data_IF_566787491063
#
_entry.id   IF_566787491063
#
_cell.length_a   1.000
_cell.length_b   1.000
_cell.length_c   1.000
_cell.angle_alpha   90.00
_cell.angle_beta   90.00
_cell.angle_gamma   90.00
#
_symmetry.space_group_name_H-M   'P 1'
#
loop_
_entity.id
_entity.type
_entity.pdbx_description
1 polymer ?
#
# COMPACT_ATOMS: atom_id res chain seq x y z
N UNK A 1 -24.42 16.41 -17.71
CA UNK A 1 -24.10 16.66 -16.40
C UNK A 1 -24.81 15.26 -15.77
N UNK A 2 -24.05 14.66 -15.33
CA UNK A 2 -24.94 13.25 -14.90
C UNK A 2 -25.26 13.35 -13.44
N UNK A 3 -26.48 13.21 -12.56
CA UNK A 3 -26.95 13.21 -11.34
C UNK A 3 -26.11 12.90 -10.40
N UNK A 4 -24.55 11.76 -10.65
CA UNK A 4 -23.48 11.32 -9.87
C UNK A 4 -22.86 12.52 -9.25
N UNK A 5 -22.47 13.41 -10.83
CA UNK A 5 -21.74 14.69 -10.83
C UNK A 5 -21.94 15.52 -9.39
N UNK A 6 -23.71 15.71 -9.63
CA UNK A 6 -23.91 17.10 -8.78
C UNK A 6 -23.97 16.04 -7.58
N UNK A 7 -24.66 14.53 -7.53
CA UNK A 7 -24.53 14.52 -6.07
C UNK A 7 -23.32 13.33 -5.18
N UNK A 8 -22.03 13.95 -6.08
CA UNK A 8 -21.00 14.40 -5.71
C UNK A 8 -20.56 15.34 -5.00
N UNK A 9 -20.58 16.36 -6.05
CA UNK A 9 -20.63 17.80 -5.14
C UNK A 9 -21.13 17.98 -4.01
N UNK A 10 -22.71 17.30 -3.69
CA UNK A 10 -23.06 17.87 -2.28
C UNK A 10 -22.61 17.14 -1.50
N UNK A 11 -21.49 15.75 -1.58
CA UNK A 11 -21.11 15.23 -0.90
C UNK A 11 -20.23 15.80 -0.19
N UNK A 12 -19.52 16.61 -1.31
CA UNK A 12 -18.06 17.07 -1.01
C UNK A 12 -18.85 18.52 -0.07
N UNK A 13 -19.54 19.00 -0.06
CA UNK A 13 -20.20 20.35 1.01
C UNK A 13 -20.71 19.98 2.30
N UNK A 14 -20.86 18.97 2.13
CA UNK A 14 -21.16 18.00 3.58
C UNK A 14 -20.14 17.33 4.28
N UNK A 15 -18.92 17.10 4.15
CA UNK A 15 -18.06 16.76 3.99
C UNK A 15 -17.59 17.95 5.18
N UNK A 16 -17.60 19.18 5.66
CA UNK A 16 -18.12 19.80 6.62
C UNK A 16 -18.68 20.13 7.39
N UNK A 17 -19.59 19.92 7.64
CA UNK A 17 -21.68 20.09 7.78
C UNK A 17 -21.71 18.75 8.57
N UNK A 18 -22.01 17.80 8.33
CA UNK A 18 -22.43 16.56 8.16
C UNK A 18 -21.69 15.39 7.40
N UNK A 19 -21.04 14.54 8.21
CA UNK A 19 -19.83 13.33 7.79
C UNK A 19 -20.85 12.09 7.65
N UNK A 20 -21.81 12.18 8.43
CA UNK A 20 -22.42 10.93 8.48
C UNK A 20 -23.65 10.76 7.30
N UNK A 21 -24.40 12.24 6.66
CA UNK A 21 -25.26 12.09 5.38
C UNK A 21 -24.07 12.27 4.50
N UNK A 22 -22.73 12.72 4.36
CA UNK A 22 -22.14 12.77 3.35
C UNK A 22 -21.69 10.86 2.67
N UNK A 23 -21.32 10.26 4.06
CA UNK A 23 -21.11 8.52 3.90
C UNK A 23 -22.27 8.00 3.09
N UNK A 24 -23.47 8.56 3.92
CA UNK A 24 -24.58 7.66 3.09
C UNK A 24 -24.72 7.85 1.36
N UNK A 25 -24.44 9.38 1.33
CA UNK A 25 -24.73 9.57 -0.15
C UNK A 25 -23.48 9.08 -1.18
N UNK A 26 -22.53 8.74 -0.87
CA UNK A 26 -21.19 8.12 -1.07
C UNK A 26 -21.74 6.37 -1.20
N UNK A 27 -21.87 6.38 -0.24
CA UNK A 27 -22.12 4.71 -0.63
C UNK A 27 -23.60 4.68 -1.49
N UNK A 28 -24.76 5.82 -1.51
CA UNK A 28 -25.35 5.30 -2.93
C UNK A 28 -25.16 5.47 -4.41
N UNK A 29 -23.92 6.70 -4.11
CA UNK A 29 -23.08 7.07 -5.79
C UNK A 29 -22.38 5.31 -6.17
N UNK A 30 -21.64 4.86 -4.91
CA UNK A 30 -20.94 3.62 -5.18
C UNK A 30 -21.77 2.28 -5.59
N UNK A 31 -22.58 2.10 -4.58
CA UNK A 31 -24.29 1.18 -4.95
C UNK A 31 -24.69 1.43 -6.72
N UNK A 32 -24.47 2.48 -7.07
CA UNK A 32 -24.90 2.49 -8.33
C UNK A 32 -24.77 1.88 -9.68
N UNK A 33 -24.77 1.13 -10.21
CA UNK A 33 -24.31 0.49 -11.58
C UNK A 33 -23.92 1.22 -12.45
N UNK A 34 -22.87 1.51 -13.12
CA UNK A 34 -22.81 2.36 -14.25
C UNK A 34 -22.53 1.68 -15.62
N UNK A 35 -22.70 2.24 -16.34
CA UNK A 35 -22.63 1.36 -17.48
C UNK A 35 -20.99 2.07 -18.37
N UNK A 36 -20.69 0.61 -18.37
CA UNK A 36 -19.07 0.85 -19.06
C UNK A 36 -18.68 1.69 -20.18
N UNK A 37 -19.79 2.26 -21.11
CA UNK A 37 -19.36 3.19 -22.08
C UNK A 37 -19.60 4.50 -21.11
N UNK A 38 -20.27 4.92 -19.77
CA UNK A 38 -19.85 6.37 -19.70
C UNK A 38 -18.96 6.60 -18.55
N UNK A 39 -17.62 7.09 -19.68
CA UNK A 39 -16.60 7.74 -18.67
C UNK A 39 -16.63 8.44 -18.03
N UNK A 40 -17.74 9.36 -17.97
CA UNK A 40 -17.98 10.51 -17.05
C UNK A 40 -18.10 10.01 -15.46
N UNK A 41 -19.41 8.49 -15.78
CA UNK A 41 -19.76 8.43 -14.40
C UNK A 41 -18.73 7.06 -13.45
N UNK A 42 -18.03 6.76 -14.36
CA UNK A 42 -16.96 5.87 -14.37
C UNK A 42 -15.60 6.67 -13.00
N UNK A 43 -15.44 7.96 -14.29
CA UNK A 43 -14.68 8.75 -13.51
C UNK A 43 -15.32 9.35 -11.52
N UNK A 44 -16.46 9.69 -11.72
CA UNK A 44 -17.07 9.89 -10.68
C UNK A 44 -17.19 8.73 -9.45
N UNK A 45 -17.38 7.59 -9.92
CA UNK A 45 -17.36 6.72 -8.95
C UNK A 45 -16.10 6.23 -8.18
N UNK A 46 -14.86 6.14 -8.86
CA UNK A 46 -13.39 6.06 -8.63
C UNK A 46 -13.08 7.34 -7.39
N UNK A 47 -13.67 8.70 -8.05
CA UNK A 47 -13.48 9.25 -7.18
C UNK A 47 -14.30 9.76 -5.79
N UNK A 48 -15.47 8.99 -5.90
CA UNK A 48 -16.67 9.02 -4.53
C UNK A 48 -16.02 7.42 -3.56
N UNK A 49 -15.71 6.59 -4.40
CA UNK A 49 -14.89 5.32 -3.78
C UNK A 49 -13.59 5.93 -2.37
N UNK A 50 -12.44 6.72 -3.42
CA UNK A 50 -11.67 7.22 -3.06
C UNK A 50 -12.24 8.41 -1.62
N UNK A 51 -12.78 8.93 -1.90
CA UNK A 51 -13.81 10.21 -0.60
C UNK A 51 -14.24 9.27 0.30
N UNK A 52 -14.94 8.22 0.20
CA UNK A 52 -16.04 7.27 1.23
C UNK A 52 -14.91 6.57 1.50
N UNK A 53 -13.58 6.08 1.01
CA UNK A 53 -12.34 5.48 1.87
C UNK A 53 -11.81 6.68 3.12
N UNK A 54 -11.39 7.31 2.47
CA UNK A 54 -11.09 8.55 3.30
C UNK A 54 -12.09 9.07 4.62
N UNK A 55 -12.96 9.11 3.97
CA UNK A 55 -14.26 9.39 5.40
C UNK A 55 -14.00 8.61 6.28
N UNK A 56 -14.09 6.64 5.79
CA UNK A 56 -14.54 5.78 6.89
C UNK A 56 -13.24 5.58 7.35
N UNK A 57 -12.13 5.96 6.92
CA UNK A 57 -10.52 5.81 7.52
C UNK A 57 -11.13 7.36 8.80
N UNK A 58 -10.74 8.27 8.40
CA UNK A 58 -11.35 9.30 8.77
C UNK A 58 -12.23 9.29 10.83
N UNK A 59 -13.21 8.73 10.10
CA UNK A 59 -14.04 8.32 11.28
C UNK A 59 -13.72 7.16 11.85
N UNK A 60 -13.08 5.99 11.71
CA UNK A 60 -12.64 4.77 12.30
C UNK A 60 -12.69 3.44 12.15
N UNK A 61 -13.97 3.45 10.93
CA UNK A 61 -15.04 2.56 10.49
C UNK A 61 -13.83 1.53 9.98
N UNK A 62 -12.68 0.66 10.35
CA UNK A 62 -12.26 -0.14 9.75
C UNK A 62 -12.81 -1.67 8.95
N UNK A 63 -13.67 -1.89 9.51
CA UNK A 63 -14.76 -3.12 8.96
C UNK A 63 -15.53 -2.76 7.70
N UNK A 64 -16.02 -1.59 7.91
CA UNK A 64 -16.36 -0.76 6.73
C UNK A 64 -15.86 -0.32 5.39
N UNK A 65 -15.08 -0.31 5.77
CA UNK A 65 -13.57 0.05 4.75
C UNK A 65 -12.88 -1.08 4.37
N UNK A 66 -12.97 -2.32 5.01
CA UNK A 66 -12.77 -3.30 4.73
C UNK A 66 -13.55 -4.26 3.71
N UNK A 67 -14.90 -4.04 4.28
CA UNK A 67 -15.99 -4.33 3.38
C UNK A 67 -16.57 -3.68 1.88
N UNK A 68 -16.10 -2.20 1.65
CA UNK A 68 -15.80 -1.31 0.57
C UNK A 68 -14.99 -1.86 -0.46
N UNK A 69 -13.44 -2.66 0.12
CA UNK A 69 -12.39 -3.47 -0.55
C UNK A 69 -12.93 -4.19 -1.27
N UNK A 70 -14.31 -5.01 -0.53
CA UNK A 70 -14.68 -6.29 -1.00
C UNK A 70 -15.61 -6.21 -2.12
N UNK A 71 -16.33 -4.60 -2.10
CA UNK A 71 -17.56 -4.23 -2.67
C UNK A 71 -17.13 -3.85 -3.92
N UNK A 72 -15.76 -3.43 -4.17
CA UNK A 72 -15.31 -2.63 -5.53
C UNK A 72 -14.57 -3.79 -6.19
N UNK A 73 -14.60 -4.22 -5.92
CA UNK A 73 -13.66 -5.84 -6.74
C UNK A 73 -14.61 -6.22 -8.56
N UNK A 74 -15.48 -6.04 -8.05
CA UNK A 74 -16.53 -6.07 -9.68
C UNK A 74 -16.35 -5.27 -10.48
N UNK A 75 -15.90 -3.96 -9.82
CA UNK A 75 -15.95 -3.19 -10.69
C UNK A 75 -14.59 -2.27 -11.49
N UNK A 76 -13.61 -2.81 -10.26
CA UNK A 76 -11.86 -2.87 -10.47
C UNK A 76 -11.69 -3.80 -12.08
N UNK A 77 -12.57 -4.48 -12.67
CA UNK A 77 -12.47 -5.31 -13.60
C UNK A 77 -13.41 -4.24 -14.76
N UNK A 78 -13.89 -3.35 -14.51
CA UNK A 78 -14.43 -2.80 -16.08
C UNK A 78 -13.38 -1.45 -16.11
N UNK A 79 -12.20 -1.34 -15.12
CA UNK A 79 -11.74 0.11 -15.13
C UNK A 79 -10.10 -0.51 -15.54
N UNK A 80 -9.08 0.29 -16.24
CA UNK A 80 -8.19 -0.04 -16.37
C UNK A 80 -6.92 -0.47 -15.59
N UNK A 81 -6.17 -1.33 -16.08
CA UNK A 81 -5.49 -2.27 -14.96
C UNK A 81 -4.72 -1.22 -13.71
N UNK A 82 -3.90 0.24 -14.30
CA UNK A 82 -3.33 0.79 -14.02
C UNK A 82 -4.56 1.79 -12.81
N UNK A 83 -5.88 2.03 -13.34
CA UNK A 83 -6.34 2.73 -12.41
C UNK A 83 -7.32 1.74 -11.29
N UNK A 84 -7.52 0.64 -11.21
CA UNK A 84 -7.79 -0.37 -10.52
C UNK A 84 -6.42 -0.69 -9.22
N UNK A 85 -5.21 -0.84 -10.13
CA UNK A 85 -4.06 -0.92 -9.47
C UNK A 85 -3.90 0.69 -8.08
N UNK A 86 -3.94 1.94 -8.97
CA UNK A 86 -4.22 3.00 -7.99
C UNK A 86 -5.15 2.58 -6.80
N UNK A 87 -6.07 2.67 -7.08
CA UNK A 87 -7.49 2.47 -6.04
C UNK A 87 -7.20 1.66 -5.16
N UNK A 88 -7.00 0.30 -5.40
CA UNK A 88 -6.72 -0.92 -4.46
C UNK A 88 -5.43 0.14 -3.81
N UNK A 89 -3.97 0.31 -4.19
CA UNK A 89 -3.54 0.78 -2.99
C UNK A 89 -3.75 2.01 -1.91
N UNK A 90 -4.57 2.93 -2.52
CA UNK A 90 -4.58 3.80 -1.82
C UNK A 90 -5.76 3.49 -0.94
N UNK A 91 -6.56 2.48 -1.27
CA UNK A 91 -7.96 2.31 0.00
C UNK A 91 -7.17 1.53 0.78
N UNK A 92 -6.17 0.40 0.27
CA UNK A 92 -5.25 -0.45 1.40
C UNK A 92 -4.29 0.17 2.36
N UNK A 93 -4.01 1.08 1.86
CA UNK A 93 -2.94 2.62 2.72
C UNK A 93 -3.65 2.80 3.50
N UNK A 94 -5.04 3.17 2.85
CA UNK A 94 -5.90 4.20 4.23
C UNK A 94 -6.40 3.54 5.11
N UNK A 95 -6.54 2.04 4.69
CA UNK A 95 -7.05 1.34 5.94
C UNK A 95 -5.73 0.44 7.13
N UNK A 96 -4.53 0.92 6.64
CA UNK A 96 -3.38 0.32 7.60
C UNK A 96 -2.94 1.77 8.24
N UNK A 97 -2.91 2.69 7.83
CA UNK A 97 -2.73 3.78 8.46
C UNK A 97 -3.69 4.23 9.37
N UNK A 98 -4.94 3.45 9.90
CA UNK A 98 -5.82 3.47 10.62
C UNK A 98 -4.96 2.77 11.76
N UNK A 99 -4.68 3.35 13.02
CA UNK A 99 -4.22 2.54 14.47
C UNK A 99 -5.34 2.01 15.24
N UNK A 100 -6.41 1.51 14.14
CA UNK A 100 -7.02 0.54 14.75
C UNK A 100 -6.46 -0.76 14.88
N UNK A 101 -6.21 -1.45 15.32
CA UNK A 101 -5.40 -2.72 15.62
C UNK A 101 -6.52 -3.02 15.66
N UNK A 102 -6.99 -3.86 14.60
CA UNK A 102 -8.19 -4.63 14.58
C UNK A 102 -7.98 -6.24 13.96
N UNK A 103 -6.54 -6.40 13.68
CA UNK A 103 -5.57 -7.55 13.55
C UNK A 103 -6.42 -8.35 12.55
N UNK A 104 -6.62 -7.47 11.59
CA UNK A 104 -7.61 -8.01 10.25
C UNK A 104 -6.74 -7.57 9.21
N UNK A 105 -5.61 -7.07 9.51
CA UNK A 105 -4.81 -5.94 8.12
C UNK A 105 -3.85 -6.76 7.19
N UNK A 106 -3.62 -8.22 7.87
CA UNK A 106 -2.87 -9.14 7.58
C UNK A 106 -3.37 -9.94 6.46
N UNK A 107 -4.98 -10.17 7.14
CA UNK A 107 -6.49 -10.89 6.75
C UNK A 107 -6.50 -10.30 5.30
N UNK A 108 -6.39 -8.85 5.27
CA UNK A 108 -7.20 -8.50 3.93
C UNK A 108 -6.21 -8.27 3.12
N UNK A 109 -4.65 -8.05 3.47
CA UNK A 109 -3.92 -8.00 2.56
C UNK A 109 -3.67 -9.40 1.80
N UNK A 110 -3.66 -10.46 2.49
CA UNK A 110 -3.57 -11.55 1.92
C UNK A 110 -4.73 -12.23 1.14
N UNK A 111 -6.12 -11.21 1.26
CA UNK A 111 -7.20 -11.84 0.02
C UNK A 111 -6.85 -10.43 -1.13
N UNK A 112 -6.51 -9.33 -1.07
CA UNK A 112 -6.57 -8.50 -2.34
C UNK A 112 -4.85 -9.03 -2.77
N UNK A 113 -4.06 -10.21 -2.52
CA UNK A 113 -2.91 -10.70 -2.79
C UNK A 113 -3.45 -11.87 -4.07
N UNK A 114 -4.64 -13.01 -3.03
CA UNK A 114 -5.11 -13.61 -3.98
C UNK A 114 -6.10 -12.82 -4.86
N UNK A 115 -6.79 -12.02 -4.70
CA UNK A 115 -7.68 -11.31 -5.79
C UNK A 115 -6.79 -10.91 -6.98
N UNK A 116 -5.64 -10.11 -6.64
CA UNK A 116 -4.62 -9.93 -7.66
C UNK A 116 -4.10 -11.75 -8.63
N UNK A 117 -3.64 -12.31 -7.79
CA UNK A 117 -3.19 -13.40 -8.37
C UNK A 117 -4.62 -14.14 -9.24
N UNK A 118 -5.64 -14.17 -8.91
CA UNK A 118 -6.74 -14.85 -9.86
C UNK A 118 -7.13 -14.12 -10.71
N UNK A 119 -6.82 -12.56 -10.84
CA UNK A 119 -6.91 -11.59 -11.98
C UNK A 119 -5.92 -11.41 -12.68
N UNK A 120 -4.72 -12.49 -12.50
CA UNK A 120 -3.37 -12.18 -13.22
C UNK A 120 -2.63 -10.61 -13.20
N UNK A 121 -3.26 -10.46 -11.88
CA UNK A 121 -2.54 -8.27 -12.12
C UNK A 121 -1.15 -8.47 -11.43
N UNK A 122 0.08 -9.06 -12.02
CA UNK A 122 1.48 -8.93 -11.69
C UNK A 122 2.09 -7.96 -10.87
N UNK A 123 1.65 -6.74 -11.19
CA UNK A 123 2.69 -5.42 -10.92
C UNK A 123 1.68 -5.18 -9.59
N UNK A 124 0.22 -5.25 -9.42
CA UNK A 124 -0.40 -5.14 -8.56
C UNK A 124 0.23 -6.15 -7.24
N UNK A 125 0.00 -7.42 -7.45
CA UNK A 125 0.34 -8.62 -6.46
C UNK A 125 1.50 -8.24 -6.25
N UNK A 126 2.35 -8.00 -6.82
CA UNK A 126 4.22 -7.63 -6.15
C UNK A 126 3.66 -5.99 -5.10
N UNK A 127 3.19 -5.08 -5.35
CA UNK A 127 3.18 -3.81 -4.63
C UNK A 127 2.47 -4.16 -3.49
N UNK A 128 1.38 -5.32 -3.66
CA UNK A 128 0.76 -5.76 -2.68
C UNK A 128 1.59 -6.55 -1.65
N UNK A 129 2.61 -7.36 -1.62
CA UNK A 129 3.63 -8.11 -1.29
C UNK A 129 4.22 -7.56 -0.58
N UNK A 130 4.90 -6.33 -1.34
CA UNK A 130 5.98 -5.30 -0.87
C UNK A 130 5.22 -4.64 0.58
N UNK A 131 3.87 -4.60 0.02
CA UNK A 131 3.18 -3.63 1.26
C UNK A 131 2.77 -4.20 2.48
N UNK A 132 2.84 -5.72 2.24
CA UNK A 132 2.56 -7.03 3.22
C UNK A 132 3.68 -7.21 3.91
N UNK A 133 4.85 -7.33 3.57
CA UNK A 133 6.36 -7.28 3.53
C UNK A 133 6.75 -6.09 4.91
N UNK A 134 6.24 -5.06 4.45
CA UNK A 134 6.10 -3.76 5.28
C UNK A 134 5.45 -4.07 6.57
N UNK A 135 3.88 -4.87 6.58
CA UNK A 135 3.17 -5.16 7.56
C UNK A 135 4.03 -5.77 8.88
N UNK A 136 4.52 -7.19 7.60
CA UNK A 136 5.02 -8.56 8.44
C UNK A 136 6.17 -7.57 9.48
N UNK A 137 6.89 -6.23 8.81
CA UNK A 137 7.75 -5.67 9.66
C UNK A 137 7.18 -4.99 10.75
N UNK A 138 6.24 -4.49 10.66
CA UNK A 138 5.90 -3.32 11.97
C UNK A 138 4.86 -4.15 13.05
N UNK A 139 4.74 -5.26 12.67
CA UNK A 139 4.07 -6.53 13.31
C UNK A 139 4.81 -7.33 14.16
N UNK A 140 6.48 -7.42 14.12
CA UNK A 140 7.64 -7.87 14.61
C UNK A 140 7.83 -9.33 13.99
N UNK A 141 7.00 -9.47 12.84
CA UNK A 141 7.06 -11.16 12.10
C UNK A 141 8.42 -11.13 11.40
N UNK A 142 9.20 -10.76 11.78
CA UNK A 142 10.22 -10.91 10.35
C UNK A 142 10.87 -12.13 9.84
N UNK A 143 10.35 -13.65 10.22
CA UNK A 143 10.89 -14.54 9.54
C UNK A 143 9.98 -14.68 8.18
N UNK A 144 8.59 -14.30 8.71
CA UNK A 144 7.30 -14.72 7.46
C UNK A 144 7.32 -13.12 6.35
N UNK A 145 8.04 -11.82 6.79
CA UNK A 145 8.90 -11.10 6.17
C UNK A 145 9.78 -11.41 5.03
N UNK A 146 11.23 -11.66 5.68
CA UNK A 146 11.88 -12.39 4.94
C UNK A 146 12.33 -13.49 3.88
N UNK A 147 11.10 -14.49 4.30
CA UNK A 147 10.35 -15.39 3.45
C UNK A 147 9.68 -14.73 2.07
N UNK A 148 8.96 -14.06 2.27
CA UNK A 148 8.14 -13.42 1.21
C UNK A 148 8.96 -12.42 0.64
N UNK A 149 9.73 -11.72 1.30
CA UNK A 149 10.89 -10.55 0.84
C UNK A 149 11.95 -11.43 -0.73
N UNK A 150 12.32 -12.06 0.46
CA UNK A 150 13.52 -13.07 -0.79
C UNK A 150 12.88 -13.75 -2.13
N UNK A 151 11.32 -14.34 -1.97
CA UNK A 151 10.80 -14.38 -3.25
C UNK A 151 10.80 -13.10 -3.81
N UNK A 152 9.92 -12.26 -3.62
CA UNK A 152 9.73 -11.01 -4.33
C UNK A 152 11.46 -10.66 -4.99
N UNK A 153 11.97 -10.59 -4.36
CA UNK A 153 13.34 -9.50 -4.42
C UNK A 153 13.88 -10.83 -6.25
N UNK A 154 13.19 -12.53 -6.00
CA UNK A 154 13.86 -12.97 -6.85
C UNK A 154 13.26 -12.84 -8.23
N UNK A 155 12.04 -11.95 -8.18
CA UNK A 155 11.11 -11.47 -8.96
C UNK A 155 11.58 -10.25 -9.85
N UNK A 156 11.45 -9.16 -8.96
CA UNK A 156 11.41 -7.82 -9.03
C UNK A 156 13.05 -7.88 -9.49
N UNK A 157 13.77 -8.43 -9.52
CA UNK A 157 15.63 -8.58 -10.06
C UNK A 157 15.38 -8.45 -11.32
N UNK A 158 14.58 -9.33 -11.98
CA UNK A 158 14.12 -9.32 -13.73
C UNK A 158 13.26 -8.19 -14.04
N UNK A 159 12.85 -7.60 -13.05
CA UNK A 159 12.24 -6.12 -14.03
C UNK A 159 12.24 -4.87 -13.61
N UNK A 160 12.17 -3.82 -14.87
CA UNK A 160 12.55 -2.61 -14.67
C UNK A 160 12.23 -1.86 -13.69
N UNK A 161 10.97 -2.05 -12.99
CA UNK A 161 10.68 -0.95 -12.01
C UNK A 161 11.82 -1.20 -10.25
N UNK A 162 13.02 -0.69 -10.92
CA UNK A 162 14.11 -0.45 -9.69
C UNK A 162 13.74 0.26 -8.17
N UNK A 163 12.36 1.56 -8.74
CA UNK A 163 12.04 2.16 -6.85
C UNK A 163 11.72 0.67 -6.47
N UNK A 164 10.32 -0.14 -6.55
CA UNK A 164 10.07 -1.12 -5.85
C UNK A 164 11.43 -1.73 -5.32
N UNK A 165 12.13 -2.51 -5.83
CA UNK A 165 13.35 -3.21 -5.40
C UNK A 165 14.25 -2.40 -4.62
N UNK A 166 14.67 -0.97 -4.62
CA UNK A 166 15.22 -0.50 -3.48
C UNK A 166 14.18 -0.74 -2.08
N UNK A 167 13.28 -0.34 -2.30
CA UNK A 167 12.35 -0.23 -0.88
C UNK A 167 12.15 -1.91 -0.27
N UNK A 168 12.57 -2.76 -1.24
CA UNK A 168 12.47 -4.19 -0.42
C UNK A 168 13.61 -4.28 0.22
N UNK A 169 14.65 -4.34 -0.48
CA UNK A 169 15.90 -4.61 -0.33
C UNK A 169 16.25 -3.58 1.27
N UNK A 170 15.84 -2.28 1.18
CA UNK A 170 15.84 -1.26 2.35
C UNK A 170 15.01 -2.21 3.44
N UNK A 171 13.99 -2.76 3.04
CA UNK A 171 12.97 -3.47 4.26
C UNK A 171 13.88 -4.56 4.66
N UNK A 172 14.77 -5.64 3.74
CA UNK A 172 15.27 -7.01 4.09
C UNK A 172 16.57 -5.97 5.17
N UNK A 173 17.15 -5.24 4.70
CA UNK A 173 18.09 -4.65 5.60
C UNK A 173 17.79 -4.25 6.86
N UNK A 174 16.56 -3.29 7.17
CA UNK A 174 15.72 -3.33 8.62
C UNK A 174 15.50 -4.73 8.95
N UNK A 175 14.82 -5.70 8.53
CA UNK A 175 14.56 -6.92 9.24
C UNK A 175 16.00 -7.54 9.62
N UNK A 176 16.81 -8.07 8.98
CA UNK A 176 17.51 -8.67 9.32
C UNK A 176 18.28 -7.43 10.42
N UNK A 177 18.89 -6.36 10.16
CA UNK A 177 18.98 -5.82 11.52
C UNK A 177 17.97 -5.67 12.72
N UNK A 178 16.78 -5.86 12.79
CA UNK A 178 16.10 -6.44 13.91
C UNK A 178 16.06 -7.54 14.36
N UNK A 179 16.38 -8.43 13.56
CA UNK A 179 17.33 -9.87 13.97
C UNK A 179 18.73 -10.00 14.53
N UNK A 180 19.31 -8.86 14.78
CA UNK A 180 20.77 -8.60 15.23
C UNK A 180 22.00 -9.31 14.35
N UNK A 181 21.20 -10.04 12.94
CA UNK A 181 22.48 -10.37 11.63
C UNK A 181 22.72 -9.20 11.04
N UNK A 182 23.52 -8.51 11.39
CA UNK A 182 24.97 -7.35 11.04
C UNK A 182 25.53 -7.52 9.54
N UNK A 183 25.83 -8.79 9.03
CA UNK A 183 26.59 -9.14 7.97
C UNK A 183 25.10 -8.99 6.71
N UNK A 184 24.31 -9.39 7.31
CA UNK A 184 23.27 -9.54 5.79
C UNK A 184 22.40 -8.72 6.01
N UNK A 185 22.16 -7.28 6.98
CA UNK A 185 21.93 -6.21 7.00
C UNK A 185 22.70 -5.72 6.22
N UNK A 186 23.98 -5.59 6.47
CA UNK A 186 24.71 -4.39 5.24
C UNK A 186 25.27 -4.67 4.17
N UNK A 187 24.72 -6.38 3.66
CA UNK A 187 25.01 -6.84 2.33
C UNK A 187 23.45 -6.60 1.71
N UNK A 188 22.57 -6.47 2.07
CA UNK A 188 20.85 -5.66 1.45
C UNK A 188 20.96 -4.45 1.75
N UNK A 189 21.72 -3.46 2.67
CA UNK A 189 21.81 -2.43 2.34
C UNK A 189 22.59 -1.92 1.23
N UNK A 190 24.23 -2.40 1.14
CA UNK A 190 25.00 -2.22 0.07
C UNK A 190 24.35 -2.99 -1.68
N UNK A 191 23.38 -3.53 -1.64
CA UNK A 191 22.64 -3.89 -2.70
C UNK A 191 21.49 -2.57 -2.98
N UNK A 192 20.82 -2.17 -2.01
CA UNK A 192 19.81 -1.20 -2.02
C UNK A 192 20.26 0.05 -2.51
N UNK A 193 21.43 0.51 -1.90
CA UNK A 193 22.84 1.71 -2.44
C UNK A 193 22.95 1.76 -3.74
N UNK A 194 23.30 0.28 -4.11
CA UNK A 194 23.96 0.18 -5.76
C UNK A 194 22.70 0.31 -6.83
N UNK A 195 22.00 -0.60 -6.52
CA UNK A 195 19.91 -0.60 -7.17
C UNK A 195 19.90 1.27 -7.30
N UNK A 196 20.21 1.99 -5.99
CA UNK A 196 19.51 3.10 -6.45
C UNK A 196 19.65 4.31 -6.95
N UNK A 197 21.61 4.00 -6.80
CA UNK A 197 22.29 4.94 -7.57
C UNK A 197 22.25 4.56 -9.44
N UNK A 198 20.96 3.55 -9.73
CA UNK A 198 20.98 3.40 -11.06
C UNK A 198 19.55 4.17 -11.51
N UNK A 199 18.62 4.35 -10.52
CA UNK A 199 17.43 6.01 -10.95
C UNK A 199 17.58 6.91 -10.17
N UNK A 200 17.15 7.73 -10.51
CA UNK A 200 16.90 9.06 -9.99
C UNK A 200 15.90 8.75 -8.32
N UNK A 201 16.44 8.42 -7.35
CA UNK A 201 15.68 8.00 -6.19
C UNK A 201 14.84 9.44 -5.91
N UNK A 202 13.81 8.66 -5.47
CA UNK A 202 13.12 9.84 -4.64
C UNK A 202 13.43 10.29 -3.25
N UNK A 203 13.77 11.89 -2.80
CA UNK A 203 13.94 12.64 -2.10
C UNK A 203 13.71 11.66 -0.28
N UNK A 204 12.51 10.67 -0.39
CA UNK A 204 12.39 10.11 1.07
C UNK A 204 12.83 8.95 0.75
N UNK A 205 13.03 8.37 -0.35
CA UNK A 205 13.70 7.16 -0.46
C UNK A 205 14.98 7.13 -0.08
N UNK A 206 15.41 8.53 -0.54
CA UNK A 206 17.08 8.46 -0.19
C UNK A 206 17.78 8.90 1.32
N UNK A 207 16.34 9.57 1.97
CA UNK A 207 16.66 9.55 3.57
C UNK A 207 16.82 8.40 4.23
N UNK A 208 15.47 7.43 3.61
CA UNK A 208 16.04 6.23 4.32
C UNK A 208 16.67 5.43 4.38
N UNK A 209 17.80 5.40 2.79
CA UNK A 209 18.80 4.35 2.88
C UNK A 209 19.79 5.34 3.53
N UNK A 210 19.77 6.92 3.68
CA UNK A 210 20.96 7.41 4.80
C UNK A 210 21.07 7.11 6.27
N UNK A 211 18.89 7.43 6.37
CA UNK A 211 19.08 6.45 7.26
C UNK A 211 19.46 5.15 8.39
N UNK A 212 19.12 4.37 7.66
CA UNK A 212 19.88 2.99 7.45
C UNK A 212 21.29 2.77 8.02
N UNK A 213 21.99 3.40 6.87
CA UNK A 213 23.51 3.62 7.01
C UNK A 213 24.11 3.97 8.01
N UNK A 214 23.20 4.52 9.21
CA UNK A 214 24.11 6.00 10.24
C UNK A 214 23.62 4.62 11.01
N UNK A 215 22.21 4.30 11.50
CA UNK A 215 22.10 2.81 12.01
C UNK A 215 22.85 1.88 12.20
N UNK A 216 22.89 1.10 10.92
CA UNK A 216 24.20 0.17 11.24
C UNK A 216 25.62 0.40 11.20
N UNK A 217 25.92 1.66 10.79
CA UNK A 217 27.45 2.10 11.54
C UNK A 217 27.45 2.76 13.06
N UNK A 218 26.65 3.13 13.55
CA UNK A 218 26.92 3.18 15.11
C UNK A 218 26.66 1.87 15.58
N UNK A 219 25.85 1.16 15.35
CA UNK A 219 25.65 -0.48 16.01
C UNK A 219 26.89 -0.95 16.15
N UNK A 220 28.07 -1.07 15.25
CA UNK A 220 29.40 -1.15 14.72
C UNK A 220 30.36 -1.43 15.60
N UNK A 221 30.56 0.12 15.43
CA UNK A 221 30.65 1.21 16.37
C UNK A 221 30.73 1.04 18.09
N UNK A 222 29.84 0.46 18.47
CA UNK A 222 29.54 0.09 19.70
C UNK A 222 29.72 -1.43 20.14
N UNK A 223 29.69 -2.00 19.43
CA UNK A 223 30.44 -3.69 19.26
C UNK A 223 31.27 -3.64 19.15
N UNK A 224 32.36 -3.02 18.43
CA UNK A 224 33.55 -3.46 18.49
C UNK A 224 34.78 -2.64 19.50
N UNK A 225 33.54 -1.37 20.03
CA UNK A 225 34.24 -0.77 21.04
C UNK A 225 33.98 -0.96 22.64
N UNK A 226 33.54 -2.25 22.99
CA UNK A 226 33.22 -2.04 24.84
C UNK A 226 34.12 -1.30 25.55
N UNK A 227 33.65 -0.07 25.84
CA UNK A 227 34.72 0.68 27.02
C UNK A 227 34.62 -0.23 27.98
#
# INVERSE_FOLDING_TARGET
>A
MAAAAVEFQRAQSLLSTDRNASIDILHAIVKRDVQDDDEEAVRVKEQSILELGGLLAKTGQAAELGGLLKYVRPFLNSISKAKAARLVRSLLDMFLDMEAATGQEVELCLECIEWAKSEKRTFLRQALEARLVSLYFDTKRYQEALQLGSQLLQELKKMDDKALLVELQLLESKTYHALSNLPKARAALTSARTTANAIYCPPKLQAALDMQSGTLLCVYVTNEWPV
#
